data_IF_802607862878
#
_entry.id   IF_802607862878
#
_cell.length_a   1.000
_cell.length_b   1.000
_cell.length_c   1.000
_cell.angle_alpha   90.00
_cell.angle_beta   90.00
_cell.angle_gamma   90.00
#
_symmetry.space_group_name_H-M   'P 1'
#
loop_
_entity.id
_entity.type
_entity.pdbx_description
1 polymer ?
#
# COMPACT_ATOMS: atom_id res chain seq x y z
N UNK A 1 -13.11 -1.26 -4.44
CA UNK A 1 -13.85 0.05 -4.06
C UNK A 1 -13.82 0.34 -2.56
N UNK A 2 -14.01 1.23 -1.73
CA UNK A 2 -13.53 1.56 -0.38
C UNK A 2 -15.27 2.86 -0.46
N UNK A 3 -15.48 2.39 1.26
CA UNK A 3 -17.04 3.06 1.29
C UNK A 3 -16.58 4.41 1.90
N UNK A 4 -15.46 5.22 2.03
CA UNK A 4 -14.91 6.30 2.23
C UNK A 4 -15.14 6.54 3.53
N UNK A 5 -15.12 4.91 4.78
CA UNK A 5 -15.35 4.84 5.82
C UNK A 5 -13.83 4.74 7.06
N UNK A 6 -13.13 4.94 7.31
CA UNK A 6 -11.37 4.93 8.26
C UNK A 6 -12.00 3.57 8.92
N UNK A 7 -11.17 2.59 8.54
CA UNK A 7 -11.72 0.82 9.22
C UNK A 7 -11.12 0.85 10.38
N UNK A 8 -9.65 1.55 10.19
CA UNK A 8 -8.65 2.11 11.40
C UNK A 8 -7.54 2.82 10.88
N UNK A 9 -6.47 2.50 11.77
CA UNK A 9 -5.05 3.52 11.84
C UNK A 9 -4.16 2.35 11.49
N UNK A 10 -3.24 2.36 10.46
CA UNK A 10 -1.85 1.65 10.94
C UNK A 10 -1.19 2.46 11.15
N UNK A 11 0.46 1.87 11.55
CA UNK A 11 1.15 2.51 11.92
C UNK A 11 2.50 2.25 11.00
N UNK A 12 3.55 3.28 10.54
CA UNK A 12 4.53 3.26 9.51
C UNK A 12 5.93 2.49 10.68
N UNK A 13 6.05 1.57 10.00
CA UNK A 13 7.33 0.89 10.60
C UNK A 13 8.47 1.26 10.18
N UNK A 14 8.25 1.01 8.92
CA UNK A 14 9.23 1.22 7.79
C UNK A 14 9.40 1.93 6.31
N UNK A 15 10.10 2.50 6.17
CA UNK A 15 10.23 3.65 5.34
C UNK A 15 11.63 3.15 3.97
N UNK A 16 11.29 2.70 2.81
CA UNK A 16 12.41 2.43 2.01
C UNK A 16 12.56 3.50 0.68
N UNK A 17 13.38 4.08 0.18
CA UNK A 17 13.45 4.56 -1.06
C UNK A 17 14.19 4.16 -1.99
N UNK A 18 13.20 3.72 -2.80
CA UNK A 18 14.10 2.96 -4.41
C UNK A 18 13.87 4.02 -5.45
N UNK A 19 15.02 4.59 -5.85
CA UNK A 19 14.95 5.37 -6.99
C UNK A 19 13.71 6.55 -6.54
N UNK A 20 12.51 6.53 -7.14
CA UNK A 20 11.28 7.84 -6.93
C UNK A 20 10.38 7.36 -6.38
N UNK A 21 10.62 5.65 -6.05
CA UNK A 21 9.26 4.82 -5.22
C UNK A 21 9.73 4.93 -3.48
N UNK A 22 8.64 4.91 -3.05
CA UNK A 22 8.38 4.91 -1.31
C UNK A 22 7.68 3.63 -1.44
N UNK A 23 8.57 2.77 -0.43
CA UNK A 23 7.88 1.19 -0.17
C UNK A 23 7.71 1.67 1.20
N UNK A 24 6.56 1.61 2.02
CA UNK A 24 6.12 1.93 3.11
C UNK A 24 5.80 0.16 4.12
N UNK A 25 6.36 0.45 4.66
CA UNK A 25 5.57 -1.19 5.70
C UNK A 25 5.18 -0.52 7.37
N UNK A 26 3.95 -0.88 7.04
CA UNK A 26 2.91 -0.93 7.99
C UNK A 26 1.97 -1.98 8.97
N UNK A 27 1.74 -1.78 10.16
CA UNK A 27 1.40 -2.76 10.76
C UNK A 27 0.20 -1.90 11.24
N UNK A 28 -1.13 -3.27 11.27
CA UNK A 28 -2.45 -2.70 11.90
C UNK A 28 -3.25 -3.92 12.27
N UNK A 29 -4.17 -4.33 13.11
CA UNK A 29 -4.63 -5.14 13.63
C UNK A 29 -4.94 -6.29 12.94
N UNK A 30 -5.56 -5.88 11.38
CA UNK A 30 -6.11 -6.73 10.46
C UNK A 30 -5.09 -7.40 9.97
N UNK A 31 -3.61 -7.32 9.37
CA UNK A 31 -2.75 -7.41 9.14
C UNK A 31 -2.89 -9.00 8.52
N UNK A 32 -3.41 -10.05 9.25
CA UNK A 32 -3.31 -11.12 9.20
C UNK A 32 -4.72 -11.93 7.85
N UNK A 33 -5.36 -10.97 7.93
CA UNK A 33 -6.28 -10.90 6.93
C UNK A 33 -6.42 -10.45 5.39
N UNK A 34 -5.13 -9.50 5.21
CA UNK A 34 -4.37 -8.75 4.30
C UNK A 34 -3.64 -10.16 3.36
N UNK A 35 -4.14 -10.01 2.10
CA UNK A 35 -3.41 -10.83 0.94
C UNK A 35 -2.32 -9.48 -0.19
N UNK A 36 -1.84 -10.44 -0.91
CA UNK A 36 -1.02 -9.83 -1.71
C UNK A 36 -1.80 -9.47 -3.13
N UNK A 37 -1.98 -7.94 -3.46
CA UNK A 37 -2.42 -7.76 -4.49
C UNK A 37 -4.18 -7.21 -3.89
N UNK A 38 -4.45 -6.99 -2.57
CA UNK A 38 -4.68 -6.29 -1.93
C UNK A 38 -4.81 -4.75 -1.97
N UNK A 39 -5.98 -3.70 -2.47
CA UNK A 39 -5.88 -2.58 -2.39
C UNK A 39 -6.48 -1.74 -1.13
N UNK A 40 -5.63 -1.63 -0.07
CA UNK A 40 -5.66 -0.81 0.77
C UNK A 40 -5.43 1.17 0.89
N UNK A 41 -6.45 1.97 1.15
CA UNK A 41 -6.20 3.29 1.36
C UNK A 41 -5.93 3.82 2.08
N UNK A 42 -4.56 4.56 2.16
CA UNK A 42 -4.33 4.87 2.96
C UNK A 42 -4.31 6.46 3.39
N UNK A 43 -4.76 6.99 4.16
CA UNK A 43 -5.76 8.77 4.47
C UNK A 43 -6.07 8.96 3.12
N UNK A 44 -6.70 8.29 2.21
CA UNK A 44 -7.60 8.52 0.96
C UNK A 44 -6.65 7.55 -0.25
N UNK A 45 -5.34 7.46 -0.35
CA UNK A 45 -4.65 7.10 -1.23
C UNK A 45 -4.64 5.81 -1.21
N UNK A 46 -4.99 5.08 -2.82
CA UNK A 46 -5.35 3.76 -2.77
C UNK A 46 -3.89 3.17 -3.10
N UNK A 47 -3.73 2.11 -2.32
CA UNK A 47 -2.09 1.67 -2.77
C UNK A 47 -2.31 -0.16 -2.54
N UNK A 48 -1.58 -1.00 -3.08
CA UNK A 48 -1.81 -1.87 -3.25
C UNK A 48 -0.56 -3.02 -2.36
N UNK A 49 -1.19 -3.98 -1.74
CA UNK A 49 0.02 -4.63 -1.00
C UNK A 49 0.69 -5.76 -1.87
N UNK A 50 2.17 -5.14 -1.72
CA UNK A 50 2.93 -6.06 -2.28
C UNK A 50 3.78 -7.02 -1.51
N UNK A 51 4.22 -7.42 -0.38
CA UNK A 51 4.26 -7.78 0.65
C UNK A 51 3.92 -8.53 1.77
N UNK A 52 3.91 -9.15 2.46
CA UNK A 52 3.25 -9.12 3.91
C UNK A 52 4.50 -10.17 4.67
N UNK A 53 4.75 -9.66 5.48
CA UNK A 53 6.02 -10.35 6.61
C UNK A 53 5.75 -9.99 8.06
N UNK A 54 5.67 -10.98 8.95
CA UNK A 54 6.29 -10.78 10.54
C UNK A 54 5.15 -9.95 11.15
N UNK A 55 3.74 -9.56 10.42
CA UNK A 55 2.55 -8.96 11.38
C UNK A 55 2.80 -7.78 10.53
N UNK A 56 3.33 -7.25 9.23
CA UNK A 56 3.79 -5.77 8.59
C UNK A 56 3.01 -6.34 6.79
N UNK A 57 2.98 -5.40 6.59
CA UNK A 57 2.64 -5.35 5.02
C UNK A 57 3.30 -4.39 4.68
N UNK A 58 3.51 -4.64 2.84
CA UNK A 58 4.37 -3.35 2.42
C UNK A 58 3.28 -3.10 1.10
N UNK A 59 3.55 -1.77 1.45
CA UNK A 59 2.90 -0.87 0.02
C UNK A 59 4.11 -0.18 -0.89
N UNK A 60 3.69 -0.24 -2.03
CA UNK A 60 4.62 1.03 -2.47
C UNK A 60 3.89 2.23 -3.49
N UNK A 61 4.30 3.18 -3.22
CA UNK A 61 3.91 4.71 -3.52
C UNK A 61 4.53 5.00 -4.69
N UNK A 62 4.33 4.87 -6.52
CA UNK A 62 5.20 5.37 -7.46
C UNK A 62 5.24 6.87 -7.07
N UNK A 63 6.22 7.51 -7.99
CA UNK A 63 6.54 8.70 -8.18
C UNK A 63 5.36 9.61 -8.37
N UNK A 64 4.55 9.10 -9.17
CA UNK A 64 3.35 10.00 -9.28
C UNK A 64 2.05 10.42 -8.17
N UNK A 65 2.07 9.30 -7.41
CA UNK A 65 1.16 8.87 -6.52
C UNK A 65 1.83 9.98 -5.29
N UNK A 66 3.30 10.11 -5.29
CA UNK A 66 4.06 10.35 -4.21
C UNK A 66 3.75 12.56 -4.62
N UNK A 67 4.34 12.69 -5.94
CA UNK A 67 3.85 13.82 -6.22
C UNK A 67 2.42 14.75 -6.11
N UNK A 68 1.32 13.62 -5.74
CA UNK A 68 -0.07 13.86 -6.15
C UNK A 68 -0.78 14.28 -4.41
N UNK A 69 -0.05 13.38 -3.59
CA UNK A 69 -0.77 13.07 -2.26
C UNK A 69 0.15 13.80 -1.03
N UNK A 70 0.12 13.33 0.25
CA UNK A 70 0.94 13.43 1.34
C UNK A 70 1.40 12.20 1.79
N UNK A 71 1.96 11.31 0.96
CA UNK A 71 1.97 10.18 1.47
C UNK A 71 3.55 10.05 1.25
N UNK A 72 4.37 11.07 0.31
CA UNK A 72 5.64 11.04 0.64
C UNK A 72 6.17 12.22 2.00
N UNK A 73 4.83 12.55 2.59
CA UNK A 73 5.38 13.51 3.53
C UNK A 73 5.23 12.08 5.20
N UNK A 74 4.94 10.68 4.73
CA UNK A 74 5.02 10.11 6.08
C UNK A 74 6.36 9.62 6.31
N UNK A 75 6.34 9.04 7.97
CA UNK A 75 7.72 8.98 9.00
C UNK A 75 7.46 7.88 9.31
N UNK A 76 8.57 7.37 9.46
CA UNK A 76 7.96 5.84 10.49
C UNK A 76 7.68 6.94 12.00
N UNK A 77 6.29 6.14 12.50
CA UNK A 77 6.07 6.32 13.51
C UNK A 77 4.32 6.76 13.22
N UNK A 78 4.72 7.72 12.22
CA UNK A 78 3.11 8.28 11.79
C UNK A 78 2.01 7.45 11.54
N UNK A 79 0.92 7.42 12.08
CA UNK A 79 -0.08 6.78 12.45
C UNK A 79 -1.33 7.24 11.05
N UNK A 80 -1.89 6.05 10.01
CA UNK A 80 -2.08 6.98 8.83
C UNK A 80 -3.78 5.60 9.05
N UNK A 81 -4.84 6.66 8.52
CA UNK A 81 -5.73 6.09 8.45
C UNK A 81 -5.90 5.00 7.70
N UNK A 82 -6.36 3.94 7.66
CA UNK A 82 -6.72 2.33 6.84
C UNK A 82 -8.06 2.52 6.63
N UNK A 83 -8.54 1.66 5.31
CA UNK A 83 -9.77 1.34 5.26
C UNK A 83 -9.08 0.05 3.44
N UNK A 84 -9.69 -1.42 3.79
CA UNK A 84 -8.87 -1.95 3.17
C UNK A 84 -10.73 -2.46 2.01
N UNK A 85 -9.82 -2.87 1.03
CA UNK A 85 -10.95 -2.97 -0.07
C UNK A 85 -11.99 -3.90 -0.04
N UNK A 86 -12.84 -4.39 -0.17
CA UNK A 86 -13.80 -5.37 0.21
C UNK A 86 -13.45 -6.71 -1.11
N UNK A 87 -12.36 -6.04 -1.78
CA UNK A 87 -12.24 -6.96 -3.00
C UNK A 87 -11.00 -6.93 -3.52
N UNK A 88 -10.16 -8.19 -3.93
CA UNK A 88 -9.06 -8.31 -4.39
C UNK A 88 -9.07 -7.18 -5.42
N UNK A 89 -7.48 -6.77 -5.71
CA UNK A 89 -7.30 -5.86 -6.41
C UNK A 89 -7.32 -6.51 -8.27
N UNK A 90 -7.94 -6.15 -8.93
CA UNK A 90 -8.12 -6.52 -10.43
C UNK A 90 -9.43 -7.28 -10.12
N UNK A 91 -10.00 -7.30 -9.45
CA UNK A 91 -11.22 -8.12 -9.38
C UNK A 91 -12.43 -6.59 -9.80
N UNK A 92 -11.96 -5.27 -9.01
CA UNK A 92 -12.47 -4.12 -9.71
C UNK A 92 -11.86 -3.21 -10.23
N UNK A 93 -10.80 -3.94 -11.29
CA UNK A 93 -9.77 -2.83 -11.85
C UNK A 93 -10.55 -1.58 -12.98
N UNK A 94 -11.61 -2.34 -13.10
CA UNK A 94 -12.37 -1.16 -14.28
C UNK A 94 -12.72 -0.20 -13.75
N UNK A 95 -13.44 -0.25 -12.47
CA UNK A 95 -13.85 0.65 -11.52
C UNK A 95 -12.78 1.99 -11.02
N UNK A 96 -11.08 0.71 -10.33
CA UNK A 96 -10.38 1.47 -9.80
C UNK A 96 -9.50 1.72 -11.11
N UNK A 97 -9.35 2.57 -11.54
CA UNK A 97 -8.27 3.09 -12.41
C UNK A 97 -6.97 3.54 -11.21
N UNK A 98 -7.39 3.85 -10.47
CA UNK A 98 -6.06 4.41 -9.52
C UNK A 98 -5.58 3.97 -8.83
N UNK A 99 -5.89 2.74 -8.69
CA UNK A 99 -5.24 1.88 -7.64
C UNK A 99 -4.61 0.66 -8.89
N UNK A 100 -4.70 0.86 -10.32
CA UNK A 100 -4.17 0.01 -11.14
C UNK A 100 -2.68 0.42 -11.06
N UNK A 101 -1.61 -0.31 -9.65
CA UNK A 101 -0.44 -0.54 -10.80
C UNK A 101 -0.56 -1.83 -11.49
N UNK A 102 -0.38 -1.79 -12.86
CA UNK A 102 -0.31 -2.85 -13.26
C UNK A 102 -0.14 -4.31 -12.55
N UNK A 103 -0.07 -5.71 -12.99
CA UNK A 103 0.22 -6.55 -12.22
C UNK A 103 1.66 -7.05 -12.62
N UNK A 104 1.86 -6.45 -13.62
CA UNK A 104 3.74 -6.64 -14.04
C UNK A 104 4.62 -5.99 -13.21
N UNK A 105 3.93 -4.78 -12.85
CA UNK A 105 4.40 -3.73 -12.18
C UNK A 105 4.66 -3.63 -10.56
N UNK A 106 3.85 -4.74 -10.00
CA UNK A 106 3.92 -5.52 -8.94
C UNK A 106 4.50 -6.25 -8.75
N UNK A 107 4.53 -7.05 -9.52
CA UNK A 107 5.62 -7.91 -9.50
C UNK A 107 7.26 -7.77 -9.38
N UNK A 108 7.50 -6.46 -10.61
CA UNK A 108 8.79 -5.75 -10.28
C UNK A 108 9.10 -5.13 -8.91
N UNK A 109 8.01 -5.23 -8.15
CA UNK A 109 8.41 -4.43 -6.53
C UNK A 109 8.19 -5.14 -6.21
N UNK A 110 7.74 -6.23 -6.13
CA UNK A 110 8.06 -7.00 -4.94
C UNK A 110 8.99 -8.13 -5.46
N UNK A 111 9.92 -8.36 -6.26
CA UNK A 111 11.58 -8.66 -6.74
C UNK A 111 12.06 -7.63 -6.35
N UNK A 112 12.03 -6.38 -6.36
CA UNK A 112 12.89 -5.23 -5.86
C UNK A 112 12.62 -5.74 -4.27
N UNK A 113 12.13 -5.16 -3.36
CA UNK A 113 11.72 -5.84 -2.29
C UNK A 113 12.39 -6.88 -1.77
N UNK A 114 12.18 -7.93 -2.37
CA UNK A 114 13.23 -9.21 -2.14
C UNK A 114 14.52 -9.03 -2.46
N UNK A 115 15.24 -8.09 -2.97
CA UNK A 115 16.27 -8.25 -3.41
C UNK A 115 17.40 -6.89 -2.37
N UNK A 116 16.28 -6.33 -1.56
CA UNK A 116 16.66 -5.47 -1.06
C UNK A 116 16.87 -5.69 0.83
N UNK A 117 16.14 -6.75 0.94
CA UNK A 117 16.34 -7.59 1.82
C UNK A 117 17.18 -8.54 2.36
#
# INVERSE_FOLDING_TARGET
MFSGIVEEYAEVVRIVKEQENLHLTLKCSFVDELKIDQSISHNGVCLTVVSLQDGTYTVTAMKETIERSNIGLLKVGDKVNVERSMMMNGRLGDQDVLSTVLHSDIEKIRMTLEETD
#
